data_IF_726079477576
#
_entry.id   IF_726079477576
#
_cell.length_a   1.000
_cell.length_b   1.000
_cell.length_c   1.000
_cell.angle_alpha   90.00
_cell.angle_beta   90.00
_cell.angle_gamma   90.00
#
_symmetry.space_group_name_H-M   'P 1'
#
loop_
_entity.id
_entity.type
_entity.pdbx_description
1 polymer ?
#
# COMPACT_ATOMS: atom_id res chain seq x y z
N UNK A 1 2.90 -14.32 -19.57
CA UNK A 1 2.80 -14.91 -20.56
C UNK A 1 3.69 -16.04 -21.08
N UNK A 2 5.12 -15.92 -21.03
CA UNK A 2 6.13 -16.32 -20.79
C UNK A 2 6.63 -17.29 -19.94
N UNK A 3 6.87 -16.54 -18.22
CA UNK A 3 6.23 -18.06 -17.55
C UNK A 3 5.20 -18.98 -17.62
N UNK A 4 4.43 -18.55 -17.89
CA UNK A 4 3.10 -19.65 -17.65
C UNK A 4 3.50 -20.74 -18.78
N UNK A 5 4.00 -20.22 -20.54
CA UNK A 5 4.44 -21.12 -21.46
C UNK A 5 5.29 -22.49 -20.90
N UNK A 6 6.10 -21.46 -19.83
CA UNK A 6 7.14 -22.27 -19.60
C UNK A 6 6.98 -22.94 -18.53
N UNK A 7 5.98 -23.12 -17.63
CA UNK A 7 5.87 -23.89 -16.69
C UNK A 7 4.92 -24.64 -17.45
N UNK A 8 4.04 -24.53 -18.18
CA UNK A 8 3.19 -25.67 -18.76
C UNK A 8 3.46 -26.67 -19.32
N UNK A 9 5.20 -26.45 -20.02
CA UNK A 9 5.80 -27.02 -20.78
C UNK A 9 6.69 -28.29 -19.81
N UNK A 10 7.06 -27.45 -19.10
CA UNK A 10 7.74 -28.07 -17.63
C UNK A 10 6.83 -29.44 -17.09
N UNK A 11 5.72 -29.17 -16.35
CA UNK A 11 4.22 -29.62 -15.95
C UNK A 11 4.19 -31.02 -16.72
N UNK A 12 3.78 -30.78 -18.06
CA UNK A 12 3.19 -31.34 -19.02
C UNK A 12 4.29 -32.60 -19.94
N UNK A 13 5.19 -32.12 -19.90
CA UNK A 13 6.72 -32.95 -20.59
C UNK A 13 7.48 -33.62 -19.59
N UNK A 14 7.48 -33.25 -18.67
CA UNK A 14 8.76 -33.71 -17.70
C UNK A 14 7.92 -33.78 -16.03
N UNK A 15 7.04 -33.44 -16.03
CA UNK A 15 6.33 -33.75 -14.75
C UNK A 15 4.70 -35.04 -14.53
N UNK A 16 4.60 -35.00 -16.18
CA UNK A 16 3.58 -35.65 -16.50
C UNK A 16 2.03 -35.34 -15.74
N UNK A 17 2.07 -34.23 -15.62
CA UNK A 17 0.52 -33.70 -15.11
C UNK A 17 -0.20 -33.32 -16.20
N UNK A 18 -1.26 -34.32 -16.12
CA UNK A 18 -2.63 -33.70 -16.93
C UNK A 18 -2.83 -32.27 -17.08
N UNK A 19 -2.64 -31.30 -18.29
CA UNK A 19 -2.94 -29.87 -18.66
C UNK A 19 -4.51 -29.39 -18.26
N UNK A 20 -5.49 -30.39 -17.62
CA UNK A 20 -6.66 -30.20 -16.92
C UNK A 20 -6.44 -29.94 -15.75
N UNK A 21 -5.37 -30.12 -14.67
CA UNK A 21 -4.79 -30.00 -13.14
C UNK A 21 -4.31 -28.82 -12.86
N UNK A 22 -3.72 -27.89 -13.77
CA UNK A 22 -3.21 -27.17 -14.36
C UNK A 22 -3.72 -25.78 -14.09
N UNK A 23 -3.64 -24.99 -13.54
CA UNK A 23 -4.36 -23.66 -12.92
C UNK A 23 -3.35 -22.99 -13.21
N UNK A 24 -3.25 -21.57 -13.81
CA UNK A 24 -2.72 -20.41 -13.75
C UNK A 24 -3.29 -19.11 -13.01
N UNK A 25 -2.89 -18.37 -12.58
CA UNK A 25 -3.03 -16.98 -11.32
C UNK A 25 -2.00 -16.12 -11.69
N UNK A 26 -2.53 -15.07 -12.88
CA UNK A 26 -1.33 -14.19 -13.85
C UNK A 26 -1.31 -12.86 -12.84
N UNK A 27 -1.79 -13.26 -11.65
CA UNK A 27 -2.04 -12.04 -10.59
C UNK A 27 -2.79 -10.81 -11.26
N UNK A 28 -4.24 -10.80 -10.43
CA UNK A 28 -5.01 -9.36 -10.38
C UNK A 28 -4.23 -8.24 -9.33
N UNK A 29 -3.92 -7.31 -10.25
CA UNK A 29 -3.34 -5.84 -9.33
C UNK A 29 -4.01 -5.18 -9.63
N UNK A 30 -4.00 -3.95 -8.44
CA UNK A 30 -4.95 -2.93 -8.30
C UNK A 30 -4.72 -2.00 -9.67
N UNK A 31 -5.89 -1.83 -10.40
CA UNK A 31 -6.09 -0.50 -11.33
C UNK A 31 -6.18 1.18 -10.28
N UNK A 32 -6.32 1.80 -11.34
CA UNK A 32 -6.53 3.41 -10.74
C UNK A 32 -5.91 3.80 -9.51
N UNK A 33 -4.56 3.68 -9.61
CA UNK A 33 -3.76 4.00 -8.27
C UNK A 33 -3.22 5.63 -8.09
N UNK A 34 -3.57 5.71 -9.39
CA UNK A 34 -2.77 7.65 -9.85
C UNK A 34 -1.26 7.31 -9.97
N UNK A 35 -0.66 5.59 -10.43
CA UNK A 35 0.52 5.31 -11.24
C UNK A 35 0.40 5.21 -11.99
N UNK A 36 1.07 5.41 -13.23
CA UNK A 36 0.38 5.13 -14.76
C UNK A 36 0.78 3.72 -15.35
N UNK A 37 1.73 3.04 -14.55
CA UNK A 37 2.14 1.73 -14.73
C UNK A 37 1.13 0.38 -14.27
N UNK A 38 0.75 1.28 -13.60
CA UNK A 38 -0.68 0.34 -13.12
C UNK A 38 -2.38 0.06 -13.57
N UNK A 39 -2.25 1.19 -15.02
CA UNK A 39 -3.48 1.76 -15.29
C UNK A 39 -3.67 0.48 -16.81
N UNK A 40 -2.84 -0.12 -16.93
CA UNK A 40 -3.03 -1.74 -17.97
C UNK A 40 -3.26 -2.68 -17.04
N UNK A 41 -3.04 -3.07 -16.07
CA UNK A 41 -2.45 -4.63 -15.48
C UNK A 41 -3.87 -5.04 -15.40
N UNK A 42 -5.52 -4.29 -15.34
CA UNK A 42 -6.73 -5.44 -15.93
C UNK A 42 -6.68 -6.20 -17.14
N UNK A 43 -6.60 -4.89 -17.85
CA UNK A 43 -5.99 -5.10 -19.51
C UNK A 43 -4.98 -6.51 -19.79
N UNK A 44 -4.20 -6.32 -18.77
CA UNK A 44 -2.73 -6.92 -19.10
C UNK A 44 -3.42 -8.70 -18.49
N UNK A 45 -4.11 -9.11 -17.40
CA UNK A 45 -4.87 -10.01 -17.33
C UNK A 45 -5.36 -10.88 -17.92
N UNK A 46 -6.47 -9.50 -18.36
CA UNK A 46 -7.86 -9.53 -19.79
C UNK A 46 -7.31 -10.64 -20.76
N UNK A 47 -5.99 -9.89 -21.54
CA UNK A 47 -4.75 -10.16 -22.77
C UNK A 47 -4.35 -11.89 -22.34
N UNK A 48 -3.88 -12.00 -21.07
CA UNK A 48 -3.43 -12.73 -20.54
C UNK A 48 -4.06 -14.10 -21.05
N UNK A 49 -5.17 -14.13 -19.89
CA UNK A 49 -6.40 -14.91 -19.85
C UNK A 49 -6.93 -15.51 -21.14
N UNK A 50 -6.48 -14.81 -22.78
CA UNK A 50 -7.08 -14.75 -23.31
C UNK A 50 -6.08 -15.71 -24.28
N UNK A 51 -4.63 -15.69 -23.96
CA UNK A 51 -3.94 -16.09 -24.36
C UNK A 51 -3.40 -17.82 -23.74
N UNK A 52 -3.67 -17.47 -22.61
CA UNK A 52 -3.33 -18.55 -21.91
C UNK A 52 -4.43 -19.46 -22.39
N UNK A 53 -5.87 -19.47 -22.78
CA UNK A 53 -6.51 -20.59 -23.17
C UNK A 53 -6.86 -20.75 -24.40
N UNK A 54 -6.05 -20.12 -25.18
CA UNK A 54 -5.93 -20.47 -26.86
C UNK A 54 -4.53 -21.23 -26.58
N UNK A 55 -3.48 -21.39 -26.12
CA UNK A 55 -1.91 -21.42 -26.43
C UNK A 55 -1.56 -22.42 -25.14
N UNK A 56 -1.86 -22.79 -24.46
CA UNK A 56 -2.13 -23.92 -23.12
C UNK A 56 -3.14 -25.09 -22.95
N UNK A 57 -3.47 -25.74 -24.33
CA UNK A 57 -4.85 -26.19 -23.74
C UNK A 57 -4.77 -27.23 -22.89
N UNK A 58 -6.39 -26.85 -21.95
CA UNK A 58 -6.92 -28.00 -20.80
C UNK A 58 -6.24 -26.91 -19.85
N UNK A 59 -5.40 -25.89 -19.76
CA UNK A 59 -5.16 -25.23 -18.79
C UNK A 59 -6.21 -24.51 -18.56
N UNK A 60 -6.53 -23.97 -17.34
CA UNK A 60 -7.11 -23.23 -16.47
C UNK A 60 -7.08 -22.20 -16.22
N UNK A 61 -7.33 -20.85 -15.75
CA UNK A 61 -7.35 -19.35 -15.09
C UNK A 61 -7.99 -18.58 -14.11
N UNK A 62 -7.08 -19.09 -12.87
CA UNK A 62 -7.97 -18.37 -11.74
C UNK A 62 -7.50 -17.08 -11.74
N UNK A 63 -8.16 -16.23 -10.67
CA UNK A 63 -7.83 -14.59 -10.20
C UNK A 63 -8.44 -14.00 -8.79
N UNK A 64 -7.96 -13.48 -8.45
CA UNK A 64 -7.92 -12.83 -7.04
C UNK A 64 -8.60 -11.33 -7.06
N UNK A 65 -9.69 -11.43 -7.39
CA UNK A 65 -10.40 -10.01 -7.94
C UNK A 65 -10.74 -8.69 -7.12
N UNK A 66 -10.55 -9.30 -5.91
CA UNK A 66 -10.65 -8.44 -5.02
C UNK A 66 -9.46 -6.91 -4.85
N UNK A 67 -8.41 -7.69 -5.33
CA UNK A 67 -7.24 -6.90 -5.29
C UNK A 67 -7.02 -5.20 -6.58
N UNK A 68 -7.94 -5.72 -7.46
CA UNK A 68 -8.58 -4.60 -8.48
C UNK A 68 -8.58 -3.77 -7.89
N UNK A 69 -9.81 -3.48 -7.14
CA UNK A 69 -10.30 -2.15 -6.46
C UNK A 69 -9.76 -1.83 -5.48
N UNK A 70 -8.42 -2.39 -5.34
CA UNK A 70 -7.68 -1.62 -3.81
C UNK A 70 -7.92 -0.07 -3.66
N UNK A 71 -7.56 0.18 -4.66
CA UNK A 71 -7.61 1.98 -4.74
C UNK A 71 -9.06 2.86 -4.64
N UNK A 72 -9.92 1.76 -4.39
CA UNK A 72 -11.26 2.28 -4.03
C UNK A 72 -11.57 1.57 -2.82
N UNK A 73 -10.51 1.43 -2.06
CA UNK A 73 -10.92 0.63 -0.19
C UNK A 73 -11.59 1.84 0.56
N UNK A 74 -13.08 1.48 1.41
CA UNK A 74 -13.56 2.21 1.98
C UNK A 74 -15.22 2.86 1.05
N UNK A 75 -15.45 2.34 -0.49
CA UNK A 75 -16.62 2.26 -1.01
C UNK A 75 -16.72 1.31 -1.89
N UNK A 76 -17.88 0.30 -0.85
CA UNK A 76 -17.76 -1.43 -1.67
C UNK A 76 -18.87 -1.16 -2.22
N UNK A 77 -19.56 -0.06 -3.09
CA UNK A 77 -20.27 -0.25 -4.33
C UNK A 77 -19.19 -0.04 -5.42
N UNK A 78 -18.68 0.59 -5.50
CA UNK A 78 -17.70 0.98 -6.65
C UNK A 78 -16.60 -0.27 -6.76
N UNK A 79 -16.27 -0.50 -5.79
CA UNK A 79 -15.52 -1.94 -5.62
C UNK A 79 -16.49 -3.35 -6.21
N UNK A 80 -17.32 -3.10 -5.79
CA UNK A 80 -18.21 -4.56 -6.31
C UNK A 80 -18.81 -3.96 -7.84
N UNK A 81 -18.90 -3.05 -8.29
CA UNK A 81 -19.16 -2.84 -9.89
C UNK A 81 -17.82 -2.74 -10.33
N UNK A 82 -16.65 -2.35 -9.66
CA UNK A 82 -15.51 -3.12 -10.88
C UNK A 82 -14.81 -4.06 -11.00
N UNK A 83 -15.38 -5.22 -9.68
CA UNK A 83 -15.37 -6.39 -9.84
C UNK A 83 -16.37 -7.24 -11.02
N UNK A 84 -17.45 -7.07 -10.98
CA UNK A 84 -17.98 -7.58 -12.05
C UNK A 84 -17.74 -6.86 -13.03
N UNK A 85 -17.47 -5.54 -13.48
CA UNK A 85 -17.13 -5.16 -15.04
C UNK A 85 -15.54 -5.98 -15.28
N UNK A 86 -14.93 -6.55 -14.54
CA UNK A 86 -13.83 -6.98 -14.93
C UNK A 86 -13.91 -8.40 -15.12
N UNK A 87 -14.44 -9.04 -14.06
CA UNK A 87 -15.46 -10.95 -14.20
C UNK A 87 -15.57 -10.77 -15.61
N UNK A 88 -16.89 -10.31 -16.19
CA UNK A 88 -17.04 -10.01 -17.52
C UNK A 88 -16.57 -9.61 -18.58
N UNK A 89 -15.84 -8.97 -18.64
CA UNK A 89 -14.74 -9.11 -19.69
C UNK A 89 -13.72 -10.59 -19.43
N UNK A 90 -13.09 -10.54 -18.22
CA UNK A 90 -12.24 -11.74 -18.29
C UNK A 90 -12.70 -13.15 -18.24
N UNK A 91 -13.93 -13.41 -18.34
CA UNK A 91 -14.79 -14.42 -18.53
C UNK A 91 -15.37 -14.36 -20.05
N UNK A 92 -15.38 -13.79 -20.73
CA UNK A 92 -15.27 -13.78 -22.14
C UNK A 92 -14.05 -14.54 -22.74
N UNK A 93 -12.82 -13.84 -21.98
CA UNK A 93 -11.47 -14.26 -22.45
C UNK A 93 -11.53 -15.67 -22.01
N UNK A 94 -12.10 -16.51 -21.23
CA UNK A 94 -12.01 -17.93 -20.88
C UNK A 94 -11.51 -17.94 -19.69
N UNK A 95 -11.42 -16.77 -18.41
CA UNK A 95 -11.12 -16.88 -17.01
C UNK A 95 -12.26 -18.06 -16.42
N UNK A 96 -11.71 -19.10 -15.81
CA UNK A 96 -12.79 -20.08 -15.61
C UNK A 96 -12.80 -19.72 -14.20
N UNK A 97 -12.21 -19.25 -13.11
CA UNK A 97 -12.26 -19.65 -11.53
C UNK A 97 -12.28 -17.88 -11.19
N UNK A 98 -12.90 -17.52 -10.37
CA UNK A 98 -12.56 -16.11 -9.75
C UNK A 98 -12.50 -16.25 -7.89
N UNK A 99 -11.59 -16.06 -6.98
CA UNK A 99 -11.59 -15.74 -5.44
C UNK A 99 -12.08 -14.47 -5.24
N UNK A 100 -13.56 -14.71 -5.21
CA UNK A 100 -14.39 -13.59 -5.01
C UNK A 100 -15.28 -13.08 -3.37
N UNK A 101 -15.53 -12.34 -3.28
CA UNK A 101 -16.49 -11.94 -2.08
C UNK A 101 -17.93 -12.77 -2.35
N UNK A 102 -18.15 -13.63 -1.85
CA UNK A 102 -19.58 -14.63 -1.91
C UNK A 102 -21.18 -14.01 -1.87
N UNK A 103 -20.89 -12.72 -0.64
CA UNK A 103 -21.32 -11.41 -0.59
C UNK A 103 -21.96 -10.40 -1.25
N UNK A 104 -20.99 -10.00 -2.24
CA UNK A 104 -21.25 -9.38 -3.45
C UNK A 104 -22.42 -9.29 -4.15
N UNK A 105 -23.33 -8.64 -4.12
CA UNK A 105 -24.79 -8.58 -4.74
C UNK A 105 -24.55 -7.56 -6.34
N UNK A 106 -23.65 -6.90 -7.13
CA UNK A 106 -23.43 -6.14 -7.83
C UNK A 106 -23.38 -7.09 -9.12
N UNK A 107 -24.35 -7.04 -9.97
CA UNK A 107 -24.60 -7.76 -11.24
C UNK A 107 -24.03 -6.35 -12.37
N UNK A 108 -23.18 -7.10 -13.03
CA UNK A 108 -22.94 -5.99 -14.55
C UNK A 108 -24.19 -5.02 -15.29
N UNK A 109 -24.83 -6.05 -15.16
CA UNK A 109 -26.17 -5.08 -15.79
C UNK A 109 -27.23 -4.52 -15.37
N UNK A 110 -26.88 -4.32 -13.98
CA UNK A 110 -27.20 -4.00 -12.70
C UNK A 110 -26.65 -2.42 -12.47
N UNK A 111 -25.46 -1.97 -13.12
CA UNK A 111 -24.77 -0.74 -12.86
C UNK A 111 -25.40 0.28 -13.92
N UNK A 112 -25.78 1.28 -13.06
CA UNK A 112 -26.28 2.17 -14.00
C UNK A 112 -25.08 3.06 -15.24
N UNK A 113 -25.63 3.10 -16.92
CA UNK A 113 -24.76 2.99 -17.50
C UNK A 113 -24.02 4.25 -17.65
N UNK A 114 -23.85 5.50 -16.69
CA UNK A 114 -22.70 6.86 -16.89
C UNK A 114 -22.00 6.20 -15.49
N UNK A 115 -22.17 5.07 -14.50
CA UNK A 115 -21.35 4.76 -13.48
C UNK A 115 -20.69 3.29 -14.00
N UNK A 116 -21.27 2.76 -15.10
CA UNK A 116 -20.79 1.40 -16.06
C UNK A 116 -19.85 2.09 -17.03
N UNK A 117 -19.81 2.73 -17.84
CA UNK A 117 -19.11 3.71 -18.62
C UNK A 117 -17.94 4.21 -17.89
N UNK A 118 -17.85 4.59 -17.04
CA UNK A 118 -16.69 5.25 -16.29
C UNK A 118 -15.55 3.98 -15.59
N UNK A 119 -16.24 3.16 -14.93
CA UNK A 119 -15.65 1.94 -14.44
C UNK A 119 -14.79 0.88 -15.81
N UNK A 120 -16.01 0.84 -16.75
CA UNK A 120 -14.77 0.42 -18.01
C UNK A 120 -13.71 1.06 -18.89
N UNK A 121 -13.73 2.84 -18.58
CA UNK A 121 -12.90 3.37 -18.69
C UNK A 121 -11.74 2.97 -18.18
N UNK A 122 -11.80 2.66 -16.95
CA UNK A 122 -10.67 2.46 -15.54
C UNK A 122 -10.20 0.76 -16.05
N UNK A 123 -11.08 0.06 -16.13
CA UNK A 123 -10.81 -1.49 -16.11
C UNK A 123 -10.54 -1.80 -17.76
N UNK A 124 -10.80 -1.10 -18.51
CA UNK A 124 -9.93 -1.50 -19.80
C UNK A 124 -9.01 -0.29 -20.48
N UNK A 125 -8.59 0.78 -19.40
CA UNK A 125 -8.05 1.52 -19.86
C UNK A 125 -7.95 2.94 -21.36
N UNK A 126 -9.11 3.10 -21.34
CA UNK A 126 -9.85 3.52 -22.36
C UNK A 126 -9.40 4.89 -22.57
N UNK A 127 -8.60 5.74 -21.55
CA UNK A 127 -8.61 6.57 -21.25
C UNK A 127 -7.95 7.42 -20.09
N UNK A 128 -7.21 8.57 -20.14
CA UNK A 128 -6.04 8.89 -18.93
C UNK A 128 -6.33 9.33 -17.62
N UNK A 129 -7.62 10.08 -18.03
CA UNK A 129 -8.17 10.50 -16.64
C UNK A 129 -9.57 9.60 -16.50
N UNK A 130 -9.24 8.40 -16.44
CA UNK A 130 -10.28 7.56 -16.46
C UNK A 130 -10.57 7.23 -14.89
N UNK A 131 -9.42 7.10 -14.16
CA UNK A 131 -9.31 7.22 -12.57
C UNK A 131 -9.68 8.56 -11.68
N UNK A 132 -10.10 9.77 -12.66
CA UNK A 132 -10.27 11.21 -11.64
C UNK A 132 -11.84 11.06 -11.78
N UNK A 133 -11.88 10.81 -12.91
CA UNK A 133 -13.63 10.42 -13.30
C UNK A 133 -14.50 9.39 -12.73
N UNK A 134 -13.66 8.65 -12.70
CA UNK A 134 -14.18 7.98 -11.72
C UNK A 134 -14.34 7.97 -10.11
N UNK A 135 -13.10 8.61 -9.68
CA UNK A 135 -12.77 9.42 -7.92
C UNK A 135 -14.41 9.83 -8.25
N UNK A 136 -14.37 10.99 -9.17
CA UNK A 136 -15.20 12.28 -9.04
C UNK A 136 -17.07 11.58 -8.78
N UNK A 137 -17.14 10.56 -9.20
CA UNK A 137 -18.22 9.46 -9.13
C UNK A 137 -18.59 9.01 -8.04
N UNK A 138 -17.47 8.45 -7.52
CA UNK A 138 -17.75 7.81 -6.34
C UNK A 138 -17.90 8.85 -5.37
N UNK A 139 -16.96 9.80 -5.10
CA UNK A 139 -17.53 11.16 -4.42
C UNK A 139 -18.83 11.40 -4.48
N UNK A 140 -19.07 11.71 -5.69
CA UNK A 140 -21.14 12.46 -5.42
C UNK A 140 -21.73 11.12 -5.22
N UNK A 141 -21.63 9.75 -5.37
CA UNK A 141 -22.66 8.75 -4.55
C UNK A 141 -22.53 8.36 -3.29
N UNK A 142 -21.29 9.05 -2.76
CA UNK A 142 -21.06 9.08 -1.27
C UNK A 142 -21.81 10.30 -0.65
N UNK A 143 -21.86 11.30 -1.29
CA UNK A 143 -22.37 12.71 -1.06
C UNK A 143 -24.02 12.89 -0.65
N UNK A 144 -24.43 11.79 -1.57
CA UNK A 144 -26.17 11.77 -2.19
C UNK A 144 -26.53 10.38 -1.55
N UNK A 145 -25.34 9.31 -0.60
CA UNK A 145 -26.06 9.08 0.68
C UNK A 145 -26.17 9.79 2.06
N UNK A 146 -25.42 10.80 1.56
CA UNK A 146 -24.71 11.54 3.74
C UNK A 146 -25.58 13.12 3.49
N UNK A 147 -26.41 13.36 2.04
CA UNK A 147 -27.15 14.75 2.19
C UNK A 147 -26.11 15.51 2.35
N UNK A 148 -24.97 15.52 2.07
CA UNK A 148 -23.68 17.35 2.10
C UNK A 148 -23.91 17.09 0.47
N UNK A 149 -23.66 18.98 0.39
CA UNK A 149 -24.29 19.57 -0.75
C UNK A 149 -22.33 19.86 -1.26
N UNK A 150 -22.27 19.65 -2.44
CA UNK A 150 -21.30 20.02 -2.85
C UNK A 150 -20.51 21.10 -2.92
N UNK A 151 -19.80 21.49 -1.75
CA UNK A 151 -18.60 22.90 -1.81
C UNK A 151 -18.66 23.02 -3.10
N UNK A 152 -19.20 24.61 -4.11
CA UNK A 152 -17.96 25.36 -5.04
C UNK A 152 -16.85 25.22 -5.01
N UNK A 153 -15.94 24.73 -6.53
CA UNK A 153 -14.67 24.62 -6.00
C UNK A 153 -13.54 25.86 -5.70
N UNK A 154 -14.25 26.95 -6.02
CA UNK A 154 -13.37 28.40 -5.96
C UNK A 154 -13.49 29.48 -4.93
N UNK A 155 -14.17 29.02 -4.05
CA UNK A 155 -14.48 29.51 -2.48
C UNK A 155 -13.20 29.85 -1.26
N UNK A 156 -12.25 28.72 -1.66
CA UNK A 156 -11.20 28.32 -0.79
C UNK A 156 -9.93 29.41 -1.18
N UNK A 157 -10.01 29.88 -1.64
CA UNK A 157 -9.24 30.69 -2.74
C UNK A 157 -9.56 32.46 -2.28
N UNK A 158 -10.65 32.52 -1.79
CA UNK A 158 -10.78 34.00 -1.00
C UNK A 158 -10.40 33.58 0.80
N UNK A 159 -9.72 32.11 0.66
CA UNK A 159 -9.12 32.30 2.59
C UNK A 159 -7.84 33.17 2.60
N UNK A 160 -8.16 34.32 3.72
CA UNK A 160 -6.51 35.31 2.99
C UNK A 160 -5.31 34.97 4.04
N UNK A 161 -5.59 33.60 4.78
CA UNK A 161 -4.31 32.99 5.31
C UNK A 161 -3.73 32.02 4.27
N UNK A 162 -2.16 32.26 3.46
CA UNK A 162 -2.32 31.58 2.49
C UNK A 162 -1.74 30.26 3.33
N UNK A 163 -1.21 29.71 4.81
CA UNK A 163 -1.16 28.38 5.23
C UNK A 163 -2.13 27.57 4.53
N UNK A 164 -3.56 28.52 5.08
CA UNK A 164 -4.59 27.32 5.02
C UNK A 164 -5.18 27.15 3.23
N UNK A 165 -5.01 27.63 2.51
CA UNK A 165 -4.68 27.67 0.99
C UNK A 165 -3.73 26.39 0.61
N UNK A 166 -2.64 26.83 1.50
CA UNK A 166 -1.22 25.64 1.60
C UNK A 166 -2.17 24.31 1.81
N UNK A 167 -2.62 24.38 2.91
CA UNK A 167 -2.94 22.58 2.95
C UNK A 167 -4.38 22.57 2.45
N UNK A 168 -5.27 23.24 1.86
CA UNK A 168 -6.39 22.87 1.00
C UNK A 168 -6.03 22.43 -0.39
N UNK A 169 -5.05 23.01 -1.19
CA UNK A 169 -4.44 22.94 -2.03
C UNK A 169 -4.17 21.43 -2.16
N UNK A 170 -3.53 21.16 -1.17
CA UNK A 170 -2.09 19.84 -0.85
C UNK A 170 -3.66 18.77 -0.41
N UNK A 171 -5.00 18.40 0.38
CA UNK A 171 -5.85 17.81 0.80
C UNK A 171 -6.24 17.77 -0.61
N UNK A 172 -6.29 18.55 -1.70
CA UNK A 172 -7.07 18.51 -2.69
C UNK A 172 -6.56 18.16 -3.86
N UNK A 173 -4.82 18.10 -3.86
CA UNK A 173 -3.99 17.88 -5.18
C UNK A 173 -4.17 18.93 -5.82
N UNK A 174 -4.62 19.88 -5.64
CA UNK A 174 -4.67 21.14 -6.82
C UNK A 174 -3.26 21.95 -6.54
N UNK A 175 -2.10 21.88 -8.28
CA UNK A 175 -1.10 22.36 -8.26
C UNK A 175 -1.26 23.89 -9.20
N UNK A 176 -2.30 23.91 -9.48
CA UNK A 176 -2.42 25.39 -10.51
C UNK A 176 -1.98 26.44 -9.56
N UNK A 177 -2.01 27.27 -8.52
CA UNK A 177 -1.93 27.94 -7.54
C UNK A 177 -0.38 28.25 -6.83
N UNK A 178 0.31 26.44 -7.00
CA UNK A 178 1.53 26.54 -5.75
C UNK A 178 2.47 27.63 -5.61
N UNK A 179 2.69 28.29 -6.92
CA UNK A 179 3.49 29.46 -7.32
C UNK A 179 3.35 30.67 -6.71
N UNK A 180 2.02 30.95 -6.97
CA UNK A 180 1.50 32.08 -5.97
C UNK A 180 1.43 32.21 -4.61
N UNK A 181 1.12 31.18 -3.82
CA UNK A 181 0.54 30.92 -3.10
C UNK A 181 1.99 30.57 -1.97
N UNK A 182 3.36 29.79 -2.61
CA UNK A 182 4.04 29.70 -2.09
C UNK A 182 5.29 31.19 -1.87
N UNK A 183 5.05 32.02 -3.45
CA UNK A 183 5.92 33.13 -3.17
C UNK A 183 5.25 34.13 -1.92
N UNK A 184 3.96 34.21 -1.64
CA UNK A 184 3.21 34.83 -0.71
C UNK A 184 4.20 34.00 0.77
N UNK A 185 3.96 33.03 1.02
CA UNK A 185 4.29 32.05 2.24
C UNK A 185 5.85 32.47 2.26
N UNK A 186 6.45 32.82 1.38
CA UNK A 186 8.19 32.99 1.86
C UNK A 186 8.61 34.49 2.11
N UNK A 187 7.57 35.38 2.52
CA UNK A 187 7.38 36.68 2.61
C UNK A 187 7.36 37.09 4.19
N UNK A 188 6.17 35.60 4.66
CA UNK A 188 5.98 35.49 5.75
C UNK A 188 7.01 34.52 6.94
N UNK A 189 7.43 34.04 6.14
CA UNK A 189 8.33 32.39 7.10
C UNK A 189 9.79 32.88 6.88
N UNK A 190 10.04 32.86 7.94
CA UNK A 190 11.72 33.36 8.00
C UNK A 190 12.89 32.23 7.01
N UNK A 191 12.17 31.36 7.03
CA UNK A 191 13.16 29.87 6.31
C UNK A 191 12.21 29.41 4.93
N UNK A 192 12.60 28.82 4.19
CA UNK A 192 11.50 28.13 3.25
C UNK A 192 11.68 26.76 3.62
N UNK A 193 12.55 26.56 4.53
CA UNK A 193 12.18 25.34 4.83
C UNK A 193 11.13 25.03 6.57
N UNK A 194 10.60 26.34 6.98
CA UNK A 194 9.48 26.57 7.77
C UNK A 194 8.38 26.35 6.84
N UNK A 195 8.07 26.46 5.90
CA UNK A 195 6.77 26.41 5.00
C UNK A 195 6.48 25.15 4.73
N UNK A 196 7.72 24.46 4.56
CA UNK A 196 7.71 23.10 4.30
C UNK A 196 6.90 22.24 5.73
N UNK A 197 8.21 22.35 7.00
CA UNK A 197 7.71 21.59 7.95
C UNK A 197 6.43 22.45 8.77
N UNK A 198 6.12 23.09 8.66
CA UNK A 198 4.33 23.67 8.83
C UNK A 198 4.05 23.56 8.17
N UNK A 199 3.05 24.56 7.20
CA UNK A 199 1.95 24.27 6.14
C UNK A 199 1.61 22.99 5.36
N UNK A 200 2.72 22.85 4.77
CA UNK A 200 2.86 21.97 3.66
C UNK A 200 2.75 20.31 4.50
N UNK A 201 3.66 20.39 5.85
CA UNK A 201 3.68 18.86 6.25
C UNK A 201 2.07 18.39 7.18
N UNK A 202 1.30 20.10 7.70
CA UNK A 202 0.35 19.56 8.18
C UNK A 202 -1.36 19.26 7.05
N UNK A 203 -0.93 20.22 5.93
CA UNK A 203 -1.74 19.48 4.91
C UNK A 203 -1.72 17.81 4.70
N UNK A 204 -0.45 17.25 4.44
CA UNK A 204 0.08 15.74 4.50
C UNK A 204 -1.05 15.27 5.52
N UNK A 205 -0.38 15.75 6.55
CA UNK A 205 -1.06 14.81 7.87
C UNK A 205 -2.27 14.82 8.32
N UNK A 206 -2.71 15.97 7.44
CA UNK A 206 -4.54 15.58 7.61
C UNK A 206 -4.91 14.69 6.04
N UNK A 207 -3.71 14.62 4.82
CA UNK A 207 -4.41 13.96 3.76
C UNK A 207 -4.31 12.01 4.76
N UNK A 208 -3.05 11.92 5.40
CA UNK A 208 -2.70 10.92 6.43
C UNK A 208 -4.42 10.30 7.26
N UNK A 209 -4.74 11.63 7.55
CA UNK A 209 -5.62 11.01 8.37
C UNK A 209 -7.08 10.86 7.57
N UNK A 210 -7.24 11.39 6.72
CA UNK A 210 -8.21 11.68 5.74
C UNK A 210 -8.28 10.06 5.07
N UNK A 211 -7.16 9.56 4.47
CA UNK A 211 -6.80 8.02 3.85
C UNK A 211 -7.24 7.08 4.75
N UNK A 212 -6.51 7.70 6.05
CA UNK A 212 -6.50 6.17 7.36
C UNK A 212 -7.56 6.04 7.39
N UNK A 213 -8.50 6.82 7.67
CA UNK A 213 -10.53 6.53 8.07
C UNK A 213 -11.42 6.53 7.21
N UNK A 214 -10.74 6.25 5.94
CA UNK A 214 -11.49 5.84 4.53
C UNK A 214 -11.74 7.11 4.00
N UNK A 215 -11.74 8.29 4.11
CA UNK A 215 -12.74 9.08 3.56
C UNK A 215 -11.90 9.95 2.07
N UNK A 216 -10.92 9.61 2.16
CA UNK A 216 -9.73 9.56 1.00
C UNK A 216 -9.10 8.15 0.25
N UNK A 217 -9.08 8.41 -1.63
CA UNK A 217 -8.90 7.08 -2.01
C UNK A 217 -7.55 7.47 -2.09
N UNK A 218 -6.67 6.28 -2.67
CA UNK A 218 -5.31 6.10 -2.93
C UNK A 218 -5.10 7.10 -4.08
N UNK A 219 -5.86 7.44 -4.79
CA UNK A 219 -4.94 8.42 -6.30
C UNK A 219 -5.12 9.89 -5.89
N UNK A 220 -6.18 10.03 -4.79
CA UNK A 220 -6.14 11.05 -4.01
C UNK A 220 -4.80 11.12 -3.58
N UNK A 221 -4.30 10.51 -2.64
CA UNK A 221 -3.26 10.48 -1.95
C UNK A 221 -1.79 10.66 -2.55
N UNK A 222 -1.67 9.95 -3.47
CA UNK A 222 -1.06 9.84 -4.80
C UNK A 222 -0.88 11.82 -5.53
N UNK A 223 -2.00 12.37 -5.81
CA UNK A 223 -2.40 13.37 -6.14
C UNK A 223 -1.76 14.63 -5.26
N UNK A 224 -1.94 14.13 -3.98
CA UNK A 224 -1.30 14.80 -3.42
C UNK A 224 -0.25 15.29 -3.14
N UNK A 225 0.30 13.98 -3.09
CA UNK A 225 2.29 13.15 -3.22
C UNK A 225 2.67 14.31 -4.10
N UNK A 226 1.94 13.97 -5.46
CA UNK A 226 2.77 14.78 -6.69
C UNK A 226 2.50 16.73 -6.01
N UNK A 227 1.33 17.04 -6.00
CA UNK A 227 1.48 18.55 -4.97
C UNK A 227 2.78 18.74 -4.22
N UNK A 228 2.71 18.06 -3.11
CA UNK A 228 4.01 17.80 -2.09
C UNK A 228 5.28 18.18 -3.42
N UNK A 229 5.46 17.61 -4.26
CA UNK A 229 6.39 16.80 -4.95
C UNK A 229 6.59 18.57 -5.48
N UNK A 230 5.86 19.20 -6.57
CA UNK A 230 5.80 20.36 -7.23
C UNK A 230 5.86 21.20 -6.40
N UNK A 231 5.92 21.72 -4.64
CA UNK A 231 5.92 22.66 -3.80
C UNK A 231 7.49 22.61 -3.25
N UNK A 232 8.02 21.34 -3.15
CA UNK A 232 9.17 21.63 -2.64
C UNK A 232 10.22 21.57 -3.68
N UNK A 233 9.88 21.00 -4.72
CA UNK A 233 10.52 22.13 -6.15
C UNK A 233 10.77 23.17 -6.47
N UNK A 234 9.63 24.07 -6.22
CA UNK A 234 9.75 25.30 -6.20
C UNK A 234 10.49 26.37 -4.97
N UNK A 235 10.15 25.69 -4.11
CA UNK A 235 10.78 26.03 -2.28
C UNK A 235 12.67 25.28 -2.83
N UNK A 236 12.82 24.28 -3.33
CA UNK A 236 14.66 24.12 -3.27
C UNK A 236 15.39 24.93 -3.72
N UNK A 237 15.42 25.78 -4.41
CA UNK A 237 16.13 27.24 -5.23
C UNK A 237 16.44 28.15 -4.06
N UNK A 238 15.43 28.17 -3.07
CA UNK A 238 15.10 29.11 -2.26
C UNK A 238 16.11 28.31 -0.73
N UNK A 239 15.48 27.48 -0.56
CA UNK A 239 16.48 26.39 0.43
C UNK A 239 17.70 26.27 0.14
N UNK A 240 17.79 26.53 -1.32
CA UNK A 240 19.44 26.04 -1.24
C UNK A 240 20.41 27.34 -1.22
N UNK A 241 19.87 28.39 -1.72
CA UNK A 241 20.67 29.57 -1.33
C UNK A 241 20.39 30.07 -0.18
N UNK A 242 19.85 29.90 1.31
CA UNK A 242 19.89 29.87 2.72
C UNK A 242 20.96 28.71 3.34
N UNK A 243 21.61 27.97 2.62
CA UNK A 243 22.29 26.76 2.66
C UNK A 243 24.17 27.26 2.78
N UNK A 244 24.84 27.19 3.91
CA UNK A 244 25.62 26.88 3.22
C UNK A 244 26.31 25.11 4.07
N UNK A 245 25.17 24.52 4.33
CA UNK A 245 25.24 23.23 4.15
C UNK A 245 23.72 22.65 3.43
N UNK A 246 23.80 21.29 2.86
CA UNK A 246 22.99 20.92 2.14
C UNK A 246 21.62 20.51 2.35
N UNK A 247 20.56 20.30 1.63
CA UNK A 247 18.86 19.61 2.20
C UNK A 247 19.51 18.20 2.09
N UNK A 248 19.51 17.48 3.64
CA UNK A 248 19.50 16.64 3.38
C UNK A 248 17.98 16.04 3.62
N UNK A 249 17.54 14.63 2.76
CA UNK A 249 16.79 14.19 3.10
C UNK A 249 16.11 13.53 4.32
N UNK A 250 14.75 13.82 4.92
CA UNK A 250 14.72 13.47 5.91
C UNK A 250 14.64 12.18 6.95
N UNK A 251 15.49 10.93 5.98
CA UNK A 251 16.35 10.27 5.86
C UNK A 251 15.94 9.19 4.82
N UNK A 252 17.13 7.87 5.01
CA UNK A 252 16.66 6.61 3.70
C UNK A 252 15.57 5.91 3.96
N UNK A 253 14.70 4.98 3.81
CA UNK A 253 14.01 3.96 4.24
C UNK A 253 14.51 3.12 2.58
N UNK A 254 14.84 1.63 3.79
CA UNK A 254 14.85 0.54 2.73
C UNK A 254 13.46 0.14 2.73
N UNK A 255 12.79 -0.63 1.43
CA UNK A 255 11.69 -1.27 1.30
C UNK A 255 11.77 -2.34 0.61
N UNK A 256 11.25 -3.80 1.52
CA UNK A 256 11.70 -4.86 0.39
C UNK A 256 9.84 -5.61 1.08
N UNK A 257 9.63 -6.90 -0.11
CA UNK A 257 8.88 -8.11 0.75
C UNK A 257 9.42 -8.79 1.15
N UNK A 258 9.81 -8.84 2.01
CA UNK A 258 10.56 -10.50 2.73
C UNK A 258 10.33 -11.89 1.31
N UNK A 259 11.27 -12.88 1.49
CA UNK A 259 11.88 -13.84 0.93
C UNK A 259 10.34 -15.10 0.83
N UNK A 260 9.91 -15.31 -0.33
CA UNK A 260 9.08 -16.29 -0.39
C UNK A 260 7.78 -15.56 -0.62
N UNK A 261 7.21 -14.22 -0.42
CA UNK A 261 6.21 -13.59 -0.81
C UNK A 261 6.57 -12.08 -1.88
N UNK A 262 5.37 -12.36 -2.74
CA UNK A 262 5.43 -11.73 -4.16
C UNK A 262 4.34 -10.31 -3.76
N UNK A 263 3.48 -9.84 -2.99
CA UNK A 263 2.71 -9.09 -2.56
C UNK A 263 3.37 -7.72 -2.10
N UNK A 264 3.34 -6.91 -3.43
CA UNK A 264 4.38 -5.65 -2.92
C UNK A 264 3.38 -4.30 -2.82
N UNK A 265 1.94 -4.32 -3.13
CA UNK A 265 0.82 -3.39 -2.84
C UNK A 265 1.05 -2.57 -1.92
N UNK A 266 0.94 -3.10 -0.82
CA UNK A 266 1.00 -2.53 0.51
C UNK A 266 2.15 -2.13 0.59
N UNK A 267 3.30 -2.21 0.58
CA UNK A 267 4.93 -1.89 0.35
C UNK A 267 4.87 -0.38 -0.52
N UNK A 268 4.67 -0.72 -1.92
CA UNK A 268 4.56 0.51 -2.66
C UNK A 268 4.00 1.70 -2.50
N UNK A 269 2.60 1.31 -1.67
CA UNK A 269 1.67 2.61 -1.68
C UNK A 269 2.84 3.31 -0.55
N UNK A 270 3.10 2.28 0.95
CA UNK A 270 4.04 3.05 1.61
C UNK A 270 5.42 3.69 1.58
N UNK A 271 5.92 2.55 0.32
CA UNK A 271 7.07 3.54 -0.50
C UNK A 271 6.37 5.45 -1.12
N UNK A 272 5.53 5.17 -1.69
CA UNK A 272 4.89 6.36 -1.74
C UNK A 272 4.56 7.85 -1.37
N UNK A 273 3.70 7.25 0.07
CA UNK A 273 4.02 8.04 1.02
C UNK A 273 5.37 8.74 2.08
N UNK A 274 6.14 7.51 2.15
CA UNK A 274 7.03 8.38 2.63
C UNK A 274 8.12 8.91 1.23
N UNK A 275 8.37 8.47 0.89
CA UNK A 275 8.91 9.56 -0.41
C UNK A 275 8.30 11.24 -0.95
N UNK A 276 6.81 11.30 -0.52
CA UNK A 276 6.06 12.41 -0.81
C UNK A 276 6.59 13.22 0.92
N UNK A 277 7.12 12.49 1.78
CA UNK A 277 7.15 12.85 3.11
C UNK A 277 8.95 13.31 3.27
N UNK A 278 9.45 13.58 2.17
CA UNK A 278 10.99 13.66 1.20
C UNK A 278 12.07 12.74 1.77
N UNK A 279 12.02 11.64 2.09
CA UNK A 279 12.96 10.38 2.73
C UNK A 279 12.88 9.46 1.33
N UNK A 280 14.16 9.32 1.34
CA UNK A 280 14.81 8.49 -0.54
C UNK A 280 14.54 7.04 0.29
N UNK A 281 13.92 6.73 -0.98
CA UNK A 281 13.52 4.96 -1.21
C UNK A 281 14.22 4.06 -1.82
N UNK A 282 14.81 3.03 -1.10
CA UNK A 282 15.55 2.00 -1.89
C UNK A 282 14.72 0.87 -1.65
N UNK A 283 14.07 0.96 -2.67
CA UNK A 283 13.26 -0.39 -2.83
C UNK A 283 13.46 -1.70 -3.58
N UNK A 284 13.87 -2.94 -3.20
CA UNK A 284 14.28 -4.21 -2.83
C UNK A 284 13.55 -4.91 -3.89
N UNK A 285 12.13 -4.55 -4.13
CA UNK A 285 11.38 -5.27 -4.59
C UNK A 285 10.80 -6.76 -3.78
N UNK A 286 10.60 -7.52 -4.38
CA UNK A 286 9.79 -8.59 -4.16
C UNK A 286 10.48 -9.96 -3.73
N UNK A 287 10.46 -10.92 -2.96
CA UNK A 287 10.95 -12.06 -2.98
C UNK A 287 12.43 -11.84 -2.08
N UNK A 288 12.39 -11.22 -1.43
CA UNK A 288 13.77 -10.20 -1.16
C UNK A 288 14.83 -10.92 0.08
N UNK A 289 15.74 -11.64 -0.31
CA UNK A 289 16.68 -12.79 1.05
C UNK A 289 17.25 -11.59 2.20
N UNK A 290 17.01 -12.24 3.16
CA UNK A 290 17.64 -11.55 4.34
C UNK A 290 19.40 -10.94 4.35
N UNK A 291 19.62 -11.87 3.59
CA UNK A 291 21.58 -11.45 3.13
C UNK A 291 21.77 -10.19 2.24
N UNK A 292 20.46 -10.17 1.10
CA UNK A 292 20.50 -9.08 0.39
C UNK A 292 19.85 -8.00 1.00
N UNK A 293 18.71 -7.91 2.09
CA UNK A 293 18.30 -6.52 3.02
C UNK A 293 19.20 -6.06 4.04
N UNK A 294 20.47 -6.97 4.57
CA UNK A 294 21.17 -6.71 5.51
C UNK A 294 22.69 -6.14 4.35
N UNK A 295 22.77 -6.66 3.69
CA UNK A 295 23.91 -6.35 3.30
C UNK A 295 23.72 -4.57 2.15
N UNK A 296 22.28 -4.24 1.42
CA UNK A 296 21.79 -3.10 0.96
C UNK A 296 21.69 -2.32 2.26
N UNK A 297 21.05 -2.62 3.27
CA UNK A 297 21.15 -1.91 4.51
C UNK A 297 22.37 -0.97 4.78
N UNK A 298 23.81 -1.76 5.10
CA UNK A 298 24.99 -1.27 5.02
C UNK A 298 25.47 -0.34 3.98
N UNK A 299 25.31 -1.10 3.00
CA UNK A 299 26.24 -0.45 1.40
C UNK A 299 25.23 1.30 1.43
N UNK A 300 23.83 1.28 1.53
CA UNK A 300 23.24 2.44 1.25
C UNK A 300 23.34 3.33 2.69
N UNK A 301 23.63 2.65 3.96
CA UNK A 301 23.31 3.22 5.21
C UNK A 301 21.89 3.93 5.25
N UNK A 302 21.28 3.28 5.55
CA UNK A 302 19.77 3.63 5.68
C UNK A 302 19.32 3.68 7.05
N UNK A 303 18.68 4.76 7.04
CA UNK A 303 18.07 4.94 8.34
C UNK A 303 16.64 4.08 9.19
N UNK A 304 16.12 3.95 8.30
CA UNK A 304 14.95 2.89 8.58
C UNK A 304 14.82 1.62 7.49
N UNK A 305 14.43 0.54 8.07
CA UNK A 305 13.62 -0.49 7.15
C UNK A 305 12.53 -0.82 7.25
N UNK A 306 11.74 -0.76 5.85
CA UNK A 306 10.42 -1.59 5.69
C UNK A 306 10.46 -2.94 5.40
N UNK A 307 9.53 -4.05 6.19
CA UNK A 307 9.29 -5.05 5.34
C UNK A 307 7.87 -5.41 5.23
N UNK A 308 7.87 -5.99 3.96
CA UNK A 308 6.06 -6.23 3.94
C UNK A 308 6.03 -7.68 3.70
N UNK A 309 4.60 -8.02 3.88
CA UNK A 309 4.86 -9.56 3.73
C UNK A 309 3.17 -9.38 4.06
N UNK A 310 2.23 -10.88 3.05
CA UNK A 310 0.94 -10.88 2.76
C UNK A 310 0.22 -12.35 3.40
N UNK A 311 0.98 -12.84 3.51
CA UNK A 311 1.24 -14.82 3.61
C UNK A 311 2.14 -15.03 5.20
N UNK A 312 1.32 -16.13 5.59
CA UNK A 312 2.37 -16.73 7.02
C UNK A 312 3.78 -17.40 6.87
N UNK A 313 4.01 -17.56 6.12
CA UNK A 313 5.32 -17.65 5.92
C UNK A 313 6.55 -16.41 5.97
N UNK A 314 5.89 -15.40 5.67
CA UNK A 314 6.37 -13.98 5.54
C UNK A 314 6.55 -13.77 6.80
N UNK A 315 6.03 -14.13 8.04
CA UNK A 315 6.25 -13.69 9.57
C UNK A 315 7.39 -14.40 9.87
N UNK A 316 7.45 -15.41 9.76
CA UNK A 316 9.02 -16.14 10.02
C UNK A 316 10.48 -15.46 9.30
N UNK A 317 9.95 -15.17 7.92
CA UNK A 317 11.04 -14.62 7.32
C UNK A 317 11.65 -13.16 7.71
N UNK A 318 10.59 -12.21 8.34
CA UNK A 318 10.62 -11.06 9.10
C UNK A 318 11.33 -11.38 10.44
N UNK A 319 10.92 -12.33 11.27
CA UNK A 319 11.83 -12.57 12.32
C UNK A 319 13.50 -13.00 11.90
N UNK A 320 13.24 -13.82 10.44
CA UNK A 320 15.03 -14.31 10.37
C UNK A 320 15.42 -13.02 9.52
N UNK A 321 15.03 -12.13 9.33
CA UNK A 321 15.70 -10.29 8.74
C UNK A 321 16.04 -10.22 9.90
N UNK A 322 15.16 -9.61 11.27
CA UNK A 322 15.60 -9.04 12.44
C UNK A 322 16.67 -9.79 12.93
N UNK A 323 17.17 -11.55 12.82
CA UNK A 323 17.69 -12.09 13.19
C UNK A 323 19.09 -11.89 12.54
N UNK A 324 19.38 -11.74 11.64
CA UNK A 324 20.39 -11.12 10.65
C UNK A 324 20.86 -9.70 10.52
N UNK A 325 20.02 -8.96 11.05
CA UNK A 325 20.56 -7.63 11.12
C UNK A 325 21.05 -7.60 12.55
N UNK A 326 20.58 -8.30 13.42
CA UNK A 326 21.61 -8.07 14.61
C UNK A 326 22.79 -9.02 14.56
N UNK A 327 23.14 -9.98 14.15
CA UNK A 327 24.29 -10.79 13.74
C UNK A 327 24.98 -9.96 12.88
N UNK A 328 24.67 -9.09 12.14
CA UNK A 328 25.53 -8.06 11.16
C UNK A 328 25.54 -6.51 12.53
N UNK A 329 25.15 -6.79 13.46
CA UNK A 329 25.80 -5.77 14.56
C UNK A 329 24.98 -4.21 14.51
N UNK A 330 23.68 -4.42 13.81
CA UNK A 330 22.55 -3.27 13.58
C UNK A 330 21.61 -2.99 14.16
N UNK A 331 21.24 -1.98 14.80
CA UNK A 331 20.08 -1.73 15.72
C UNK A 331 19.45 -0.74 14.87
N UNK A 332 19.06 -0.72 13.23
CA UNK A 332 18.43 -0.04 12.62
C UNK A 332 16.61 0.11 13.00
N UNK A 333 15.90 0.99 12.98
CA UNK A 333 14.27 0.51 13.35
C UNK A 333 13.94 -0.43 12.02
N UNK A 334 13.05 -1.12 12.39
CA UNK A 334 12.08 -2.03 11.91
C UNK A 334 10.82 -1.76 11.44
N UNK A 335 10.32 -1.38 10.89
CA UNK A 335 8.73 -0.89 10.15
C UNK A 335 8.30 -2.62 9.30
N UNK A 336 7.34 -2.85 10.28
CA UNK A 336 6.21 -4.49 10.05
C UNK A 336 5.65 -3.90 9.40
N UNK A 337 4.78 -4.23 8.30
CA UNK A 337 3.68 -4.14 7.18
C UNK A 337 3.05 -5.29 6.68
N UNK A 338 1.74 -5.27 6.49
CA UNK A 338 1.22 -6.01 5.29
C UNK A 338 0.00 -7.06 6.59
N UNK A 339 -0.74 -7.35 5.67
CA UNK A 339 -1.80 -7.86 5.99
C UNK A 339 -2.30 -9.01 7.38
N UNK A 340 -1.47 -9.93 7.12
CA UNK A 340 -1.34 -10.45 8.14
C UNK A 340 -0.02 -10.53 9.23
N UNK A 341 0.26 -9.20 9.68
CA UNK A 341 1.37 -8.47 10.28
C UNK A 341 0.49 -8.67 11.64
N UNK A 342 0.91 -8.59 12.66
CA UNK A 342 -0.05 -7.95 14.38
C UNK A 342 0.84 -7.80 15.16
N UNK A 343 0.46 -6.60 16.18
CA UNK A 343 1.39 -5.91 16.75
C UNK A 343 1.41 -6.77 17.82
N UNK A 344 0.75 -7.92 18.14
CA UNK A 344 0.83 -9.21 18.98
C UNK A 344 2.30 -9.57 18.52
N UNK A 345 2.07 -10.31 17.08
CA UNK A 345 3.22 -11.47 16.65
C UNK A 345 4.45 -10.47 16.20
N UNK A 346 4.54 -9.33 16.20
CA UNK A 346 6.00 -8.64 16.22
C UNK A 346 6.41 -8.45 17.97
N UNK A 347 5.52 -8.07 18.64
CA UNK A 347 5.55 -8.06 20.46
C UNK A 347 6.52 -9.47 20.54
N UNK A 348 5.55 -10.74 20.18
CA UNK A 348 6.43 -11.72 20.52
C UNK A 348 7.10 -12.75 19.87
N UNK A 349 7.80 -12.41 18.27
CA UNK A 349 8.36 -13.15 18.22
C UNK A 349 9.47 -12.38 17.20
N UNK A 350 9.63 -11.13 16.60
CA UNK A 350 10.53 -10.45 16.21
C UNK A 350 11.09 -9.32 17.06
N UNK A 351 9.95 -8.51 17.87
CA UNK A 351 11.17 -7.52 18.91
C UNK A 351 12.17 -8.05 19.69
N UNK A 352 11.54 -9.62 20.53
CA UNK A 352 12.89 -10.26 21.38
C UNK A 352 14.12 -10.88 20.34
N UNK A 353 13.93 -11.00 19.48
CA UNK A 353 15.01 -11.43 18.66
C UNK A 353 15.94 -10.28 18.18
N UNK A 354 15.81 -8.98 18.18
CA UNK A 354 16.07 -8.06 17.65
C UNK A 354 16.63 -7.33 19.03
N UNK A 355 17.46 -6.15 18.33
CA UNK A 355 18.33 -5.13 19.12
C UNK A 355 17.68 -3.72 19.26
N UNK A 356 17.58 -3.35 18.00
CA UNK A 356 17.28 -2.17 17.67
C UNK A 356 15.56 -2.38 17.63
N UNK A 357 14.60 -1.22 17.49
CA UNK A 357 13.40 -1.07 17.51
C UNK A 357 12.75 -1.70 16.24
N UNK A 358 11.37 -2.17 16.49
CA UNK A 358 10.67 -3.25 15.92
C UNK A 358 9.06 -2.32 15.41
N UNK A 359 8.41 -1.81 14.79
CA UNK A 359 7.06 -1.32 14.92
C UNK A 359 5.99 -2.00 14.09
N UNK A 360 5.41 -2.36 14.38
CA UNK A 360 4.22 -2.58 14.03
C UNK A 360 3.47 -1.61 12.88
N UNK A 361 3.21 -1.55 11.88
CA UNK A 361 2.40 -0.33 11.14
C UNK A 361 1.06 -0.63 10.28
N UNK A 362 -0.11 -0.88 11.38
CA UNK A 362 -1.46 -0.95 10.99
C UNK A 362 -1.63 -0.45 9.61
N UNK A 363 -1.15 0.90 9.28
CA UNK A 363 -1.90 1.54 8.08
C UNK A 363 -0.21 2.46 7.84
N UNK A 364 -0.71 2.62 5.98
CA UNK A 364 0.63 3.43 5.93
C UNK A 364 0.44 4.55 5.66
N UNK A 365 -0.46 5.35 5.71
CA UNK A 365 -0.78 6.91 6.23
C UNK A 365 0.46 7.27 7.22
N UNK A 366 0.41 6.36 8.85
CA UNK A 366 0.96 6.34 9.53
C UNK A 366 3.05 6.26 9.31
N UNK A 367 3.36 5.81 8.44
CA UNK A 367 4.41 5.59 8.85
C UNK A 367 5.59 6.51 8.59
N UNK A 368 5.50 7.89 7.58
CA UNK A 368 5.96 9.14 8.02
C UNK A 368 6.15 9.60 8.97
N UNK A 369 5.10 10.00 10.02
CA UNK A 369 5.00 10.31 11.34
C UNK A 369 5.69 9.52 12.53
N UNK A 370 5.85 7.83 12.19
CA UNK A 370 6.40 7.19 13.04
C UNK A 370 7.58 7.61 12.42
N UNK A 371 8.68 7.33 11.43
CA UNK A 371 9.69 7.35 10.75
C UNK A 371 10.28 8.91 11.46
N UNK A 372 9.60 9.97 10.97
CA UNK A 372 10.01 11.43 11.81
C UNK A 372 10.01 11.64 13.28
N UNK A 373 9.26 10.43 14.01
CA UNK A 373 9.34 10.12 15.34
C UNK A 373 10.44 9.29 15.65
N UNK A 374 11.04 8.28 15.10
CA UNK A 374 12.48 7.25 15.44
C UNK A 374 13.67 8.25 15.08
N UNK A 375 13.58 8.78 13.97
CA UNK A 375 14.75 9.70 13.51
C UNK A 375 15.36 10.90 14.47
N UNK A 376 14.21 11.47 15.04
CA UNK A 376 14.27 12.68 16.05
C UNK A 376 14.89 12.55 17.21
N UNK A 377 16.53 12.38 17.70
CA UNK A 377 17.17 12.12 18.65
C UNK A 377 16.11 12.57 20.07
N UNK A 378 15.26 13.71 19.84
CA UNK A 378 14.60 14.25 21.70
C UNK A 378 13.42 13.52 21.33
N UNK A 379 12.68 13.06 20.39
CA UNK A 379 11.39 11.72 20.93
C UNK A 379 12.23 10.70 21.07
N UNK A 380 12.91 10.33 20.11
CA UNK A 380 13.21 8.29 19.89
C UNK A 380 12.93 8.27 20.99
N UNK A 381 14.22 8.27 22.13
CA UNK A 381 14.05 7.42 23.18
C UNK A 381 12.50 7.32 23.91
N UNK A 382 11.88 8.28 24.44
CA UNK A 382 10.67 8.53 24.94
C UNK A 382 9.76 7.14 24.55
N UNK A 383 9.84 7.27 22.60
CA UNK A 383 8.70 6.70 21.80
C UNK A 383 9.12 5.12 22.09
N UNK A 384 10.26 4.65 21.72
CA UNK A 384 10.87 3.25 21.87
C UNK A 384 10.91 2.98 23.39
N UNK A 385 10.97 3.77 24.62
CA UNK A 385 10.65 2.86 25.84
C UNK A 385 9.18 2.82 26.04
N UNK A 386 8.56 3.59 25.08
CA UNK A 386 6.57 3.63 25.83
C UNK A 386 6.42 2.22 24.54
N UNK A 387 7.14 2.06 23.40
CA UNK A 387 6.86 0.85 22.73
C UNK A 387 7.64 -0.21 23.19
N UNK A 388 8.72 -0.56 23.82
CA UNK A 388 8.88 -1.77 24.61
C UNK A 388 7.92 -2.03 25.73
N UNK A 389 7.17 -1.07 26.71
CA UNK A 389 7.03 -1.37 28.12
C UNK A 389 5.30 -2.14 27.29
N UNK A 390 4.52 -1.20 26.38
CA UNK A 390 3.87 -1.75 25.66
C UNK A 390 3.75 -3.49 25.16
N UNK A 391 4.91 -3.31 24.28
CA UNK A 391 5.06 -5.39 23.94
C UNK A 391 5.73 -6.55 25.16
N UNK A 392 6.34 -5.56 26.52
CA UNK A 392 6.10 -6.36 27.59
C UNK A 392 4.52 -6.80 28.10
N UNK A 393 3.74 -6.05 28.23
CA UNK A 393 2.44 -6.42 28.68
C UNK A 393 1.83 -6.73 27.73
N UNK A 394 1.78 -7.01 26.08
CA UNK A 394 1.65 -7.90 25.48
C UNK A 394 1.90 -9.44 25.78
N UNK A 395 3.78 -9.42 26.44
CA UNK A 395 3.91 -10.77 26.46
C UNK A 395 3.26 -11.02 27.30
N UNK A 396 3.32 -10.72 28.76
CA UNK A 396 2.67 -10.92 29.66
C UNK A 396 1.14 -11.71 29.53
N UNK A 397 0.77 -10.58 29.33
CA UNK A 397 -1.35 -10.94 28.99
C UNK A 397 -0.87 -12.37 28.14
N UNK A 398 -0.15 -12.46 27.15
CA UNK A 398 -0.31 -13.56 26.14
C UNK A 398 0.24 -15.24 27.08
N UNK A 399 1.08 -14.83 27.64
CA UNK A 399 1.77 -16.04 28.66
C UNK A 399 1.38 -16.26 29.38
N UNK A 400 -0.24 -15.66 30.23
CA UNK A 400 -1.34 -15.89 31.06
C UNK A 400 -1.97 -16.76 30.32
N UNK A 401 -2.23 -17.07 28.95
CA UNK A 401 -3.04 -17.73 28.24
C UNK A 401 -2.33 -18.75 27.65
N UNK A 402 -2.08 -19.76 28.57
CA UNK A 402 -2.03 -21.05 28.86
C UNK A 402 -3.07 -21.95 27.66
N UNK A 403 -2.94 -21.98 26.38
CA UNK A 403 -4.32 -22.83 25.56
C UNK A 403 -3.74 -24.20 25.86
N UNK A 404 -5.16 -24.91 26.32
CA UNK A 404 -5.09 -25.76 27.14
C UNK A 404 -5.07 -27.32 25.52
N UNK A 405 -3.72 -27.71 25.15
CA UNK A 405 -3.44 -28.64 24.47
C UNK A 405 -3.77 -30.22 24.65
N UNK A 406 -4.46 -30.17 23.96
CA UNK A 406 -4.92 -32.13 23.95
C UNK A 406 -3.84 -32.97 22.95
N UNK A 407 -3.40 -34.28 23.31
CA UNK A 407 -2.67 -34.67 22.57
C UNK A 407 -3.40 -35.34 21.72
N UNK A 408 -2.49 -35.88 20.77
CA UNK A 408 -3.09 -36.33 19.43
C UNK A 408 -4.50 -37.63 19.42
N UNK A 409 -3.70 -38.72 20.02
CA UNK A 409 -4.84 -39.82 20.63
C UNK A 409 -6.34 -38.85 21.10
N UNK A 410 -6.23 -38.07 22.32
CA UNK A 410 -7.42 -37.72 22.40
C UNK A 410 -8.54 -36.83 21.63
N UNK A 411 -7.14 -35.81 20.34
CA UNK A 411 -8.07 -34.83 19.66
C UNK A 411 -8.42 -35.82 18.30
N UNK A 412 -8.19 -37.38 18.14
CA UNK A 412 -8.42 -38.16 17.47
C UNK A 412 -9.44 -39.29 18.17
N UNK A 413 -9.69 -39.05 19.41
CA UNK A 413 -10.75 -39.90 19.92
C UNK A 413 -12.29 -38.95 20.03
N UNK A 414 -11.86 -37.82 19.80
CA UNK A 414 -12.78 -36.59 19.99
C UNK A 414 -12.99 -36.17 18.99
N UNK A 415 -12.58 -36.97 17.70
CA UNK A 415 -12.77 -36.25 16.14
C UNK A 415 -14.76 -36.44 15.98
N UNK A 416 -15.13 -34.99 15.36
CA UNK A 416 -16.51 -35.17 15.17
C UNK A 416 -16.80 -36.26 13.85
N UNK A 417 -17.82 -37.29 14.41
CA UNK A 417 -17.79 -38.16 13.02
C UNK A 417 -19.80 -37.62 12.39
N UNK A 418 -19.67 -36.95 11.50
CA UNK A 418 -20.78 -36.53 11.01
C UNK A 418 -21.68 -37.83 10.21
N UNK A 419 -20.85 -38.45 9.83
CA UNK A 419 -20.78 -39.54 9.26
C UNK A 419 -20.71 -40.53 9.29
N UNK A 420 -22.00 -41.41 10.12
CA UNK A 420 -21.83 -42.80 10.39
C UNK A 420 -22.42 -43.76 9.99
#
# INVERSE_FOLDING_TARGET
>A
IEVCARAYKILTEQGDFNPHDIIFDPNVLAVATGIEEHDNYAVDFIKATGWIKKNLPGAHVSGGVSNLSFSFRGNNYIREAMHAVFLYHAIRQGMDMGIVNPAASVLYTDIPADVLERIEDVVLNRRPDAAERLIETAEALKNTATGTEAVKQDVWREEPMVEKRLQYALIKGIGDHLEEDLAEAVKLYPKAVDIIEGPLMEGMNKVGELFGAGKMFLPQVVKTARTMKKAVAILQPLIEADKQEGVRSAGKVLMATVKGDVHDIGKNIVSVVMACNNYEIIDLGVMVPAEMIVRKAIEEKVDIIGLSGLITPSLEEMAHVAVELKRAGLDIPIMIGGATTSKLHTALKIAPVYGGPVIHMKDASQNALVAARLLNPESSSEFVERLNKEYEDLRLKNSAKQVKTVSLEEAQKNKLNLWS
#
